data_IF_063130743972
#
_entry.id   IF_063130743972
#
_cell.length_a   1.000
_cell.length_b   1.000
_cell.length_c   1.000
_cell.angle_alpha   90.00
_cell.angle_beta   90.00
_cell.angle_gamma   90.00
#
_symmetry.space_group_name_H-M   'P 1'
#
loop_
_entity.id
_entity.type
_entity.pdbx_description
1 polymer ?
#
# COMPACT_ATOMS: atom_id res chain seq x y z
N UNK A 1 26.37 38.96 42.41
CA UNK A 1 27.14 37.64 41.16
C UNK A 1 26.00 36.78 41.22
N UNK A 2 25.12 36.99 40.28
CA UNK A 2 24.13 36.41 39.15
C UNK A 2 23.91 34.85 39.75
N UNK A 3 22.59 34.52 39.78
CA UNK A 3 21.40 33.77 39.87
C UNK A 3 21.82 32.39 38.71
N UNK A 4 21.64 31.46 38.81
CA UNK A 4 21.91 30.09 38.72
C UNK A 4 20.80 30.22 37.41
N UNK A 5 20.34 30.38 36.25
CA UNK A 5 19.52 30.91 34.97
C UNK A 5 19.38 29.05 34.71
N UNK A 6 18.04 28.37 35.10
CA UNK A 6 17.73 27.30 35.15
C UNK A 6 16.93 27.41 33.61
N UNK A 7 17.83 27.52 32.76
CA UNK A 7 17.22 27.36 31.44
C UNK A 7 15.88 26.20 31.15
N UNK A 8 15.31 26.67 31.61
CA UNK A 8 13.40 25.82 30.99
C UNK A 8 13.76 25.86 29.51
N UNK A 9 14.31 24.79 28.94
CA UNK A 9 14.00 24.36 27.66
C UNK A 9 12.26 24.19 27.30
N UNK A 10 11.51 25.00 26.80
CA UNK A 10 10.05 25.13 26.84
C UNK A 10 10.32 24.86 25.49
N UNK A 11 10.33 23.26 25.57
CA UNK A 11 9.58 22.84 24.42
C UNK A 11 8.53 23.30 23.64
N UNK A 12 9.17 24.28 22.63
CA UNK A 12 8.03 24.90 21.48
C UNK A 12 7.04 23.43 21.33
N UNK A 13 5.84 23.00 21.81
CA UNK A 13 4.67 22.31 21.20
C UNK A 13 4.49 23.12 20.13
N UNK A 14 5.35 23.54 19.30
CA UNK A 14 4.11 23.78 17.98
C UNK A 14 3.14 22.32 17.83
N UNK A 15 2.00 22.81 18.25
CA UNK A 15 0.82 21.73 17.61
C UNK A 15 0.43 21.95 16.58
N UNK A 16 1.53 21.02 15.68
CA UNK A 16 0.59 20.95 14.51
C UNK A 16 -0.54 20.73 14.39
N UNK A 17 -1.20 21.88 14.37
CA UNK A 17 -2.98 21.63 14.37
C UNK A 17 -3.55 20.64 13.35
N UNK A 18 -3.97 19.75 13.80
CA UNK A 18 -4.63 18.91 13.48
C UNK A 18 -5.87 19.67 12.33
N UNK A 19 -5.15 19.90 11.61
CA UNK A 19 -5.89 20.29 10.01
C UNK A 19 -6.09 19.04 10.06
N UNK A 20 -7.29 18.78 10.66
CA UNK A 20 -8.52 17.41 9.75
C UNK A 20 -8.44 17.90 8.08
N UNK A 21 -7.47 17.48 7.21
CA UNK A 21 -7.76 17.96 6.01
C UNK A 21 -8.82 16.48 5.99
N UNK A 22 -9.97 17.78 4.71
CA UNK A 22 -11.21 16.93 4.25
C UNK A 22 -10.67 15.43 4.02
N UNK A 23 -11.82 14.59 4.31
CA UNK A 23 -11.60 13.01 4.38
C UNK A 23 -11.86 13.33 2.66
N UNK A 24 -10.49 12.51 2.55
CA UNK A 24 -10.77 12.37 0.54
C UNK A 24 -11.36 11.17 0.25
N UNK A 25 -12.27 10.92 -0.89
CA UNK A 25 -12.89 9.86 -0.90
C UNK A 25 -11.65 8.72 -1.29
N UNK A 26 -11.81 7.15 -1.51
CA UNK A 26 -10.94 6.29 -1.86
C UNK A 26 -10.90 6.83 -3.56
N UNK A 27 -11.47 7.76 -4.18
CA UNK A 27 -11.75 7.79 -5.87
C UNK A 27 -10.45 8.70 -5.95
N UNK A 28 -10.78 9.72 -5.41
CA UNK A 28 -9.81 11.39 -4.83
C UNK A 28 -8.46 11.35 -4.64
N UNK A 29 -8.43 9.97 -3.31
CA UNK A 29 -6.59 9.86 -3.01
C UNK A 29 -6.30 8.42 -4.41
N UNK A 30 -6.89 7.70 -5.04
CA UNK A 30 -6.34 7.02 -5.81
C UNK A 30 -6.38 7.65 -7.28
N UNK A 31 -6.97 8.74 -7.97
CA UNK A 31 -6.66 9.77 -8.88
C UNK A 31 -5.42 10.63 -8.76
N UNK A 32 -5.28 11.33 -7.53
CA UNK A 32 -4.07 11.68 -7.03
C UNK A 32 -3.00 10.59 -6.58
N UNK A 33 -2.78 9.57 -6.49
CA UNK A 33 -1.78 9.22 -6.46
C UNK A 33 -1.06 8.34 -7.92
N UNK A 34 -2.47 8.27 -9.11
CA UNK A 34 -1.79 8.00 -10.40
C UNK A 34 -1.57 9.28 -10.81
N UNK A 35 -1.81 10.16 -10.58
CA UNK A 35 -1.85 11.52 -11.74
C UNK A 35 -0.19 12.39 -11.03
N UNK A 36 0.30 11.84 -9.64
CA UNK A 36 1.73 11.99 -9.19
C UNK A 36 2.14 11.17 -10.06
N UNK A 37 1.92 9.47 -10.16
CA UNK A 37 3.15 8.71 -10.57
C UNK A 37 2.88 9.13 -12.25
N UNK A 38 1.60 9.57 -12.83
CA UNK A 38 1.94 9.78 -14.34
C UNK A 38 2.91 10.72 -14.75
N UNK A 39 2.98 12.32 -13.45
CA UNK A 39 4.33 13.38 -13.63
C UNK A 39 5.29 13.23 -13.58
N UNK A 40 5.88 12.46 -12.10
CA UNK A 40 6.54 12.16 -12.02
C UNK A 40 7.48 10.77 -12.42
N UNK A 41 6.70 10.08 -12.70
CA UNK A 41 7.51 8.17 -12.34
C UNK A 41 7.89 7.65 -11.29
N UNK A 42 8.26 9.09 -10.29
CA UNK A 42 8.68 8.28 -9.24
C UNK A 42 7.40 8.40 -8.18
N UNK A 43 7.04 7.90 -7.32
CA UNK A 43 6.67 7.80 -6.16
C UNK A 43 7.51 7.30 -5.10
N UNK A 44 7.72 8.17 -3.71
CA UNK A 44 8.70 8.11 -2.77
C UNK A 44 8.27 6.88 -2.23
N UNK A 45 7.84 5.77 -2.44
CA UNK A 45 6.88 4.43 -2.13
C UNK A 45 7.79 3.10 -2.33
N UNK A 46 8.63 2.73 -1.44
CA UNK A 46 9.00 1.36 -0.52
C UNK A 46 8.80 0.42 -1.94
N UNK A 47 9.99 -0.39 -2.80
CA UNK A 47 10.13 -0.66 -3.76
C UNK A 47 9.22 -1.84 -3.69
N UNK A 48 7.72 -1.56 -4.49
CA UNK A 48 6.70 -2.86 -4.84
C UNK A 48 6.94 -3.49 -6.20
N UNK A 49 7.17 -4.65 -6.42
CA UNK A 49 7.48 -5.48 -7.45
C UNK A 49 6.36 -5.11 -8.44
N UNK A 50 4.92 -4.67 -8.09
CA UNK A 50 3.81 -4.00 -8.99
C UNK A 50 4.22 -2.44 -9.65
N UNK A 51 4.57 -2.00 -8.93
CA UNK A 51 5.14 -0.37 -9.40
C UNK A 51 6.08 -0.48 -10.80
N UNK A 52 7.27 -1.27 -10.38
CA UNK A 52 8.31 -1.38 -11.42
C UNK A 52 7.27 -2.30 -12.98
N UNK A 53 6.69 -3.09 -12.63
CA UNK A 53 5.92 -3.16 -13.80
C UNK A 53 5.38 -2.24 -14.76
N UNK A 54 4.51 -1.74 -13.87
CA UNK A 54 4.01 -0.44 -14.88
C UNK A 54 4.72 0.69 -14.91
N UNK A 55 6.05 0.66 -14.57
CA UNK A 55 7.04 1.44 -14.44
C UNK A 55 7.22 1.15 -16.42
N UNK A 56 7.84 -0.36 -16.46
CA UNK A 56 8.40 -0.99 -17.15
C UNK A 56 7.45 -0.44 -18.72
N UNK A 57 6.22 -0.34 -18.42
CA UNK A 57 5.56 -0.46 -19.73
C UNK A 57 5.11 0.91 -20.07
N UNK A 58 5.29 1.81 -19.02
CA UNK A 58 4.99 3.26 -19.61
C UNK A 58 6.27 4.21 -19.09
N UNK A 59 7.20 3.34 -19.10
CA UNK A 59 8.74 3.99 -19.01
C UNK A 59 9.04 5.50 -18.90
N UNK A 60 8.38 6.01 -19.92
CA UNK A 60 8.51 7.88 -20.05
C UNK A 60 6.67 7.99 -20.03
N UNK A 61 6.09 9.19 -19.71
CA UNK A 61 4.78 10.09 -20.34
C UNK A 61 5.21 10.75 -20.59
N UNK A 62 4.77 11.20 -21.65
CA UNK A 62 4.56 12.46 -22.36
C UNK A 62 3.83 13.65 -21.99
N UNK A 63 2.40 12.87 -22.26
CA UNK A 63 0.91 12.91 -21.93
C UNK A 63 -0.05 12.13 -21.42
N UNK A 64 -1.08 12.87 -20.62
CA UNK A 64 -2.27 11.98 -20.01
C UNK A 64 -3.29 13.18 -19.85
N UNK A 65 -4.70 12.21 -19.80
CA UNK A 65 -5.80 12.46 -19.41
C UNK A 65 -6.80 12.32 -19.10
N UNK A 66 -7.05 12.58 -17.69
CA UNK A 66 -8.27 11.56 -17.42
C UNK A 66 -9.49 11.54 -18.48
N UNK A 67 -10.17 10.21 -18.78
CA UNK A 67 -11.08 10.56 -19.59
C UNK A 67 -12.50 10.24 -18.43
N UNK A 68 -12.49 8.50 -17.46
CA UNK A 68 -13.48 8.44 -16.77
C UNK A 68 -13.16 7.59 -15.18
N UNK A 69 -13.86 8.16 -14.52
CA UNK A 69 -13.50 6.80 -13.07
C UNK A 69 -14.69 5.21 -13.60
N UNK A 70 -13.83 4.05 -13.98
CA UNK A 70 -14.71 3.13 -14.31
C UNK A 70 -15.16 2.58 -13.16
N UNK A 71 -15.16 2.03 -12.05
CA UNK A 71 -15.08 1.29 -10.92
C UNK A 71 -14.31 1.33 -9.77
N UNK A 72 -14.98 1.29 -8.34
CA UNK A 72 -14.21 1.13 -7.68
C UNK A 72 -14.53 -0.22 -6.83
N UNK A 73 -13.85 -0.90 -6.66
CA UNK A 73 -13.87 -2.83 -6.34
C UNK A 73 -14.94 -2.63 -4.97
N UNK A 74 -15.20 -3.84 -4.73
CA UNK A 74 -15.88 -3.43 -3.05
C UNK A 74 -14.45 -4.21 -2.47
N UNK A 75 -14.83 -3.72 -0.66
CA UNK A 75 -13.91 -3.75 0.21
C UNK A 75 -13.54 -4.97 0.20
N UNK A 76 -11.85 -4.95 0.44
CA UNK A 76 -11.52 -6.32 0.57
C UNK A 76 -10.26 -6.67 1.77
N UNK A 77 -10.42 -7.47 3.03
CA UNK A 77 -9.68 -7.42 3.39
C UNK A 77 -8.38 -8.20 3.61
N UNK A 78 -7.25 -7.57 3.95
CA UNK A 78 -6.05 -8.20 3.91
C UNK A 78 -5.72 -8.87 4.47
N UNK A 79 -5.51 -10.08 4.55
CA UNK A 79 -6.09 -11.59 5.26
C UNK A 79 -4.33 -12.33 4.47
N UNK A 80 -3.64 -12.27 5.68
CA UNK A 80 -2.44 -13.24 5.66
C UNK A 80 -2.06 -14.79 5.82
N UNK A 81 -1.98 -15.67 5.62
CA UNK A 81 -1.76 -17.04 5.41
C UNK A 81 -0.81 -17.30 5.81
N UNK A 82 -0.61 -18.18 6.91
CA UNK A 82 0.62 -18.19 7.59
C UNK A 82 0.78 -20.23 7.47
N UNK A 83 1.44 -20.79 6.50
CA UNK A 83 1.55 -22.31 6.46
C UNK A 83 2.92 -22.83 6.05
N UNK A 84 3.07 -24.15 5.99
CA UNK A 84 4.38 -25.08 6.23
C UNK A 84 5.64 -24.36 5.19
N UNK A 85 4.90 -23.78 4.28
CA UNK A 85 5.73 -23.03 2.85
C UNK A 85 6.73 -21.91 3.79
N UNK A 86 5.97 -21.22 4.84
CA UNK A 86 6.19 -20.10 5.68
C UNK A 86 7.27 -20.33 6.74
N UNK A 87 7.07 -21.34 7.53
CA UNK A 87 7.79 -22.17 8.36
C UNK A 87 8.95 -22.70 7.38
N UNK A 88 9.17 -23.32 6.37
CA UNK A 88 10.16 -23.91 5.97
C UNK A 88 10.99 -22.97 5.97
N UNK A 89 11.15 -21.66 5.43
CA UNK A 89 11.78 -20.98 4.84
C UNK A 89 12.39 -19.94 6.16
N UNK A 90 11.28 -19.72 7.41
CA UNK A 90 11.67 -19.61 9.05
C UNK A 90 12.61 -20.54 9.76
N UNK A 91 12.26 -21.83 9.25
CA UNK A 91 13.06 -22.83 10.13
C UNK A 91 14.63 -23.39 9.44
N UNK A 92 14.87 -22.52 8.86
CA UNK A 92 16.27 -22.48 8.01
C UNK A 92 17.14 -21.74 9.13
N UNK A 93 16.70 -21.29 9.92
CA UNK A 93 17.41 -20.11 11.30
C UNK A 93 17.23 -20.58 12.58
N UNK A 94 16.30 -21.50 12.63
CA UNK A 94 16.02 -22.52 13.69
C UNK A 94 15.64 -23.87 13.79
N UNK A 95 16.05 -24.85 13.87
CA UNK A 95 16.21 -26.42 13.54
C UNK A 95 15.36 -26.69 14.59
N UNK A 96 14.81 -26.37 15.93
CA UNK A 96 14.21 -27.18 16.49
C UNK A 96 12.46 -26.50 17.09
N UNK A 97 12.23 -25.60 15.84
CA UNK A 97 11.17 -25.08 16.19
C UNK A 97 10.14 -26.66 15.08
N UNK A 98 8.71 -26.51 15.94
CA UNK A 98 7.95 -27.37 15.00
C UNK A 98 6.81 -26.11 14.20
N UNK A 99 6.27 -27.38 13.30
CA UNK A 99 5.34 -26.27 12.17
C UNK A 99 4.21 -25.82 13.72
N UNK A 100 3.42 -26.80 15.11
CA UNK A 100 2.49 -26.21 15.68
C UNK A 100 3.30 -25.09 16.65
N UNK A 101 4.32 -24.83 16.67
CA UNK A 101 5.24 -24.34 17.54
C UNK A 101 5.01 -22.80 16.75
N UNK A 102 5.52 -23.14 15.55
CA UNK A 102 5.33 -21.63 14.53
C UNK A 102 3.75 -21.26 14.43
N UNK A 103 2.75 -21.35 14.15
CA UNK A 103 1.71 -21.54 14.51
C UNK A 103 1.10 -20.54 15.62
N UNK A 104 1.03 -20.87 16.51
CA UNK A 104 0.85 -20.42 18.02
C UNK A 104 2.10 -19.40 18.36
N UNK A 105 3.17 -19.65 17.89
CA UNK A 105 4.14 -18.01 17.61
C UNK A 105 3.20 -16.97 16.76
N UNK A 106 2.80 -17.06 15.61
CA UNK A 106 1.80 -16.05 15.26
C UNK A 106 0.62 -15.45 15.58
N UNK A 107 -0.41 -16.97 16.25
CA UNK A 107 -1.17 -16.51 16.99
C UNK A 107 -0.88 -15.42 18.25
N UNK A 108 0.43 -15.52 18.83
CA UNK A 108 0.97 -14.69 19.75
C UNK A 108 0.90 -13.48 19.11
N UNK A 109 1.56 -13.58 18.20
CA UNK A 109 2.01 -11.92 17.48
C UNK A 109 0.73 -11.23 17.16
N UNK A 110 -0.04 -11.84 16.65
CA UNK A 110 -1.47 -11.44 16.40
C UNK A 110 -2.37 -10.64 17.38
N UNK A 111 -2.06 -11.51 18.57
CA UNK A 111 -2.99 -11.23 20.01
C UNK A 111 -2.11 -10.16 20.50
N UNK A 112 -0.51 -10.12 20.33
CA UNK A 112 0.04 -8.61 21.06
C UNK A 112 -0.32 -7.54 20.07
N UNK A 113 -0.55 -7.72 18.77
CA UNK A 113 -0.64 -6.61 17.69
C UNK A 113 -2.60 -6.44 17.91
N UNK A 114 -3.52 -6.85 18.89
CA UNK A 114 -4.61 -7.01 18.61
C UNK A 114 -5.24 -7.10 17.04
N UNK A 115 -4.69 -8.08 16.56
CA UNK A 115 -5.16 -8.80 14.95
C UNK A 115 -6.16 -9.96 15.44
N UNK A 116 -7.21 -10.00 14.41
CA UNK A 116 -8.00 -11.09 14.67
C UNK A 116 -7.57 -12.23 13.56
N UNK A 117 -7.61 -13.50 14.40
CA UNK A 117 -7.63 -14.57 13.96
C UNK A 117 -8.67 -15.14 12.97
N UNK A 118 -8.46 -15.42 11.67
CA UNK A 118 -10.12 -15.43 11.13
C UNK A 118 -9.86 -17.10 10.63
N UNK A 119 -8.60 -18.03 10.75
CA UNK A 119 -8.68 -19.39 10.44
C UNK A 119 -7.88 -20.00 11.51
N UNK A 120 -7.79 -20.71 12.32
CA UNK A 120 -6.65 -21.84 12.44
C UNK A 120 -7.12 -23.40 12.54
N UNK A 121 -5.97 -23.84 11.92
CA UNK A 121 -6.09 -25.33 11.95
C UNK A 121 -5.16 -26.08 11.91
N UNK A 122 -4.09 -27.54 12.16
CA UNK A 122 -2.85 -28.06 11.45
C UNK A 122 -2.49 -27.72 10.57
N UNK A 123 -2.77 -27.17 9.35
CA UNK A 123 -2.20 -27.06 8.11
C UNK A 123 -1.87 -25.58 7.62
N UNK A 124 -2.40 -24.77 8.72
CA UNK A 124 -2.20 -23.19 8.67
C UNK A 124 -3.11 -22.15 9.67
N UNK A 125 -2.60 -21.13 9.58
CA UNK A 125 -3.16 -19.62 10.15
C UNK A 125 -3.44 -18.47 9.51
N UNK A 126 -4.34 -17.99 9.60
CA UNK A 126 -4.61 -16.94 8.77
C UNK A 126 -5.16 -15.63 9.82
N UNK A 127 -4.52 -14.55 9.69
CA UNK A 127 -4.85 -13.10 10.33
C UNK A 127 -5.15 -12.27 9.22
N UNK A 128 -6.19 -11.44 10.20
CA UNK A 128 -7.06 -10.53 9.37
C UNK A 128 -5.71 -8.91 9.93
N UNK A 129 -4.78 -8.66 8.82
CA UNK A 129 -3.94 -7.68 9.26
C UNK A 129 -4.44 -6.27 9.72
N UNK A 130 -6.03 -6.07 9.66
CA UNK A 130 -6.83 -5.29 9.57
C UNK A 130 -6.31 -3.64 8.90
N UNK A 131 -5.90 -4.46 7.89
CA UNK A 131 -6.05 -3.03 6.40
C UNK A 131 -7.64 -3.69 5.47
N UNK A 132 -8.18 -2.68 4.81
CA UNK A 132 -9.03 -2.82 4.21
C UNK A 132 -8.74 -1.91 2.98
N UNK A 133 -8.44 -2.98 1.82
CA UNK A 133 -8.08 -2.69 -0.11
C UNK A 133 -9.06 -2.26 -0.56
N UNK A 134 -9.06 -1.53 -1.52
CA UNK A 134 -10.24 -1.74 -3.05
C UNK A 134 -8.79 -1.13 -3.97
N UNK A 135 -9.72 -1.89 -4.83
CA UNK A 135 -8.92 -1.43 -5.98
C UNK A 135 -10.00 -0.20 -7.21
N UNK A 136 -9.23 0.65 -7.62
CA UNK A 136 -9.84 1.78 -8.24
C UNK A 136 -9.56 1.67 -9.49
N UNK A 137 -10.72 1.87 -10.89
CA UNK A 137 -9.98 1.71 -12.00
C UNK A 137 -10.00 3.27 -12.69
N UNK A 138 -9.10 3.72 -13.42
CA UNK A 138 -9.19 4.83 -14.20
C UNK A 138 -9.04 4.39 -15.07
N UNK A 139 -9.83 5.29 -16.32
CA UNK A 139 -9.43 5.49 -17.77
C UNK A 139 -8.90 6.90 -18.58
N UNK A 140 -7.70 6.97 -18.97
CA UNK A 140 -6.87 7.76 -19.81
C UNK A 140 -6.74 7.72 -20.85
N UNK A 141 -6.25 8.23 -21.53
CA UNK A 141 -6.21 8.35 -23.20
C UNK A 141 -4.30 8.91 -22.77
N UNK A 142 -3.66 8.31 -23.07
CA UNK A 142 -1.94 8.30 -22.92
C UNK A 142 -0.77 8.34 -23.92
N UNK A 143 -0.08 9.42 -23.74
CA UNK A 143 0.72 9.26 -24.57
C UNK A 143 2.21 9.03 -23.94
N UNK A 144 3.22 7.41 -23.66
CA UNK A 144 3.80 7.00 -23.32
C UNK A 144 5.02 6.61 -24.32
N UNK A 145 6.56 6.32 -22.97
CA UNK A 145 7.30 4.98 -24.35
C UNK A 145 7.52 4.52 -23.22
N UNK A 146 7.52 2.91 -23.27
CA UNK A 146 8.02 1.81 -22.68
C UNK A 146 9.78 2.46 -22.35
N UNK A 147 10.88 1.33 -21.65
CA UNK A 147 11.89 1.13 -21.35
C UNK A 147 12.36 0.95 -22.55
N UNK A 148 11.78 -0.25 -23.75
CA UNK A 148 12.06 0.00 -25.02
C UNK A 148 12.18 0.92 -25.99
N UNK A 149 11.91 2.37 -25.42
CA UNK A 149 11.47 3.07 -26.12
C UNK A 149 10.27 3.05 -27.25
N UNK A 150 9.80 1.85 -27.30
CA UNK A 150 8.54 1.83 -27.83
C UNK A 150 7.10 2.52 -27.28
N UNK A 151 6.10 3.39 -28.74
CA UNK A 151 6.27 4.77 -28.50
C UNK A 151 4.30 4.55 -28.34
N UNK A 152 3.24 4.43 -26.85
CA UNK A 152 2.05 4.40 -27.22
C UNK A 152 1.53 5.68 -27.09
N UNK A 153 0.12 5.54 -27.97
CA UNK A 153 -1.05 6.38 -28.07
C UNK A 153 -2.15 6.20 -28.25
N UNK A 154 -3.00 6.23 -27.28
CA UNK A 154 -4.06 5.37 -27.19
C UNK A 154 -5.04 5.38 -25.75
N UNK A 155 -5.94 4.92 -25.22
CA UNK A 155 -6.49 4.67 -23.83
C UNK A 155 -5.97 3.45 -23.09
N UNK A 156 -5.87 3.71 -21.79
CA UNK A 156 -4.97 2.77 -21.12
C UNK A 156 -6.33 3.02 -19.53
N UNK A 157 -6.27 1.86 -19.18
CA UNK A 157 -6.81 1.47 -18.33
C UNK A 157 -6.06 1.43 -16.53
N UNK A 158 -5.87 2.31 -15.95
CA UNK A 158 -5.21 2.40 -14.77
C UNK A 158 -5.98 1.51 -13.62
N UNK A 159 -5.05 0.34 -13.02
CA UNK A 159 -5.33 0.02 -11.43
C UNK A 159 -4.48 0.87 -10.28
N UNK A 160 -5.46 1.43 -9.29
CA UNK A 160 -4.85 1.61 -7.89
C UNK A 160 -5.43 1.09 -6.91
N UNK A 161 -4.38 0.75 -6.17
CA UNK A 161 -4.72 -0.51 -5.32
C UNK A 161 -4.54 0.65 -3.76
N UNK A 162 -6.02 1.11 -3.44
CA UNK A 162 -6.12 1.44 -1.99
C UNK A 162 -5.72 1.37 -0.83
N UNK A 163 -5.09 1.52 0.35
CA UNK A 163 -4.90 0.21 1.17
C UNK A 163 -5.37 1.72 2.87
N UNK A 164 -5.84 0.82 3.56
CA UNK A 164 -6.65 1.76 4.81
C UNK A 164 -6.37 1.29 5.29
N UNK A 165 -6.05 1.72 6.75
CA UNK A 165 -5.58 1.07 8.37
C UNK A 165 -6.96 1.26 9.04
N UNK A 166 -8.06 0.36 8.88
CA UNK A 166 -9.53 0.64 9.59
C UNK A 166 -9.87 1.06 11.06
N UNK A 167 -8.97 0.64 11.57
CA UNK A 167 -8.68 1.09 12.86
C UNK A 167 -8.58 2.56 13.22
N UNK A 168 -7.48 3.14 12.49
CA UNK A 168 -6.97 4.56 12.57
C UNK A 168 -8.21 5.01 11.63
N UNK A 169 -8.72 4.86 10.36
CA UNK A 169 -9.38 5.46 9.35
C UNK A 169 -8.55 6.27 8.47
N UNK A 170 -7.06 5.61 8.14
CA UNK A 170 -6.19 6.61 7.61
C UNK A 170 -5.78 6.08 6.81
N UNK A 171 -5.34 6.22 5.03
CA UNK A 171 -5.05 5.93 4.34
C UNK A 171 -3.45 5.40 4.60
N UNK A 172 -3.26 4.47 4.26
CA UNK A 172 -1.84 3.97 4.82
C UNK A 172 -0.99 4.00 3.54
N UNK A 173 -1.52 3.62 2.24
CA UNK A 173 -0.54 3.77 1.42
C UNK A 173 -1.40 3.48 0.14
N UNK A 174 -0.81 4.25 -0.95
CA UNK A 174 -1.44 3.58 -2.78
C UNK A 174 -0.98 3.28 -3.58
N UNK A 175 -1.45 2.49 -4.48
CA UNK A 175 -0.11 1.95 -5.70
C UNK A 175 -0.90 1.68 -6.93
N UNK A 176 0.21 2.79 -7.75
CA UNK A 176 -0.71 1.84 -8.98
C UNK A 176 0.06 0.62 -9.25
N UNK A 177 -0.91 -0.63 -9.33
CA UNK A 177 -0.55 -1.59 -10.00
C UNK A 177 -0.90 -2.65 -10.67
N UNK A 178 -1.33 -1.83 -12.00
CA UNK A 178 -1.61 -1.98 -12.92
C UNK A 178 -2.05 -1.06 -13.90
N UNK A 179 -1.88 -1.57 -15.48
CA UNK A 179 -1.61 -0.64 -16.34
C UNK A 179 -2.50 -1.58 -17.75
N UNK A 180 -3.43 -1.51 -17.99
CA UNK A 180 -4.07 -1.75 -19.40
C UNK A 180 -4.22 -0.88 -20.83
N UNK A 181 -3.43 -1.46 -21.84
CA UNK A 181 -3.52 -0.96 -22.79
C UNK A 181 -4.75 -1.18 -23.80
N UNK A 182 -6.05 -0.46 -24.18
CA UNK A 182 -6.60 -0.43 -24.93
C UNK A 182 -6.32 -0.78 -26.75
N UNK A 183 -6.63 -1.18 -27.54
CA UNK A 183 -6.85 -1.61 -28.86
C UNK A 183 -7.54 -0.91 -29.56
#
# INVERSE_FOLDING_TARGET
>A
MKKLFVLILTSLFIGCSFNSEPARSTEEHAELVLENFLEELEMDVISLHAIQDVQRQIGYVEQFQKLEHVQTSSEMKDLVSFTEENYLFEASENPDLTFEDYLDDMENVATKKNLEVVERNSSKIVIDQGYRMYDVLFRYELVSKNDNNQRYNGNALFTVRVIYEHKSHRFYTAIVKDVEFES
#
